data_IF_953074977189
#
_entry.id   IF_953074977189
#
_cell.length_a   1.000
_cell.length_b   1.000
_cell.length_c   1.000
_cell.angle_alpha   90.00
_cell.angle_beta   90.00
_cell.angle_gamma   90.00
#
_symmetry.space_group_name_H-M   'P 1'
#
loop_
_entity.id
_entity.type
_entity.pdbx_description
1 polymer ?
#
# COMPACT_ATOMS: atom_id res chain seq x y z
N UNK A 1 29.10 6.60 -4.68
CA UNK A 1 29.31 7.45 -3.91
C UNK A 1 30.54 8.02 -3.16
N UNK A 2 31.12 6.66 -2.38
CA UNK A 2 31.93 6.97 -1.78
C UNK A 2 33.19 7.05 -2.35
N UNK A 3 33.52 6.81 -3.67
CA UNK A 3 34.91 7.49 -4.03
C UNK A 3 35.25 8.87 -4.04
N UNK A 4 34.30 9.58 -4.30
CA UNK A 4 34.62 11.05 -4.47
C UNK A 4 35.78 12.02 -3.03
N UNK A 5 34.88 11.61 -2.21
CA UNK A 5 35.82 11.50 -1.09
C UNK A 5 37.00 11.18 -0.59
N UNK A 6 37.24 9.96 -1.05
CA UNK A 6 38.18 9.57 -1.11
C UNK A 6 39.43 9.87 -1.60
N UNK A 7 39.17 10.21 -2.76
CA UNK A 7 40.17 11.23 -3.89
C UNK A 7 40.78 12.40 -3.04
N UNK A 8 39.78 12.89 -2.68
CA UNK A 8 39.75 14.51 -2.13
C UNK A 8 40.97 14.84 -1.28
N UNK A 9 40.70 13.77 -0.48
CA UNK A 9 41.29 13.73 0.76
C UNK A 9 43.17 13.63 0.18
N UNK A 10 43.75 12.70 -0.62
CA UNK A 10 45.48 12.29 -0.70
C UNK A 10 46.49 13.50 -0.66
N UNK A 11 45.73 14.38 -1.09
CA UNK A 11 46.69 15.71 -0.64
C UNK A 11 47.06 16.64 0.88
N UNK A 12 45.76 16.27 1.34
CA UNK A 12 45.63 16.58 3.02
C UNK A 12 45.95 16.04 3.67
N UNK A 13 47.12 16.23 4.79
CA UNK A 13 47.71 15.36 6.01
C UNK A 13 47.44 16.59 6.92
N UNK A 14 46.58 15.83 8.20
CA UNK A 14 46.87 16.48 9.57
C UNK A 14 45.82 15.44 10.19
N UNK A 15 45.23 16.00 11.64
CA UNK A 15 43.93 16.36 12.81
C UNK A 15 42.87 16.92 11.62
N UNK A 16 43.17 17.63 11.64
CA UNK A 16 41.83 18.41 10.67
C UNK A 16 40.88 17.61 9.57
N UNK A 17 42.63 16.82 8.59
CA UNK A 17 41.63 16.31 7.30
C UNK A 17 40.84 14.93 7.68
N UNK A 18 41.50 14.39 9.03
CA UNK A 18 41.21 13.19 9.35
C UNK A 18 39.68 12.96 9.80
N UNK A 19 39.02 14.57 10.77
CA UNK A 19 38.27 14.87 11.30
C UNK A 19 37.41 14.66 10.00
N UNK A 20 37.30 15.54 9.05
CA UNK A 20 36.69 16.06 7.48
C UNK A 20 36.36 14.29 6.85
N UNK A 21 37.31 13.52 7.03
CA UNK A 21 37.17 12.45 7.14
C UNK A 21 36.27 11.24 7.43
N UNK A 22 36.59 11.63 8.69
CA UNK A 22 35.36 10.72 9.42
C UNK A 22 33.78 11.55 9.02
N UNK A 23 33.79 12.45 9.44
CA UNK A 23 32.45 13.35 9.76
C UNK A 23 32.19 13.54 8.24
N UNK A 24 32.47 13.04 6.42
CA UNK A 24 32.59 12.63 5.81
C UNK A 24 31.80 11.30 5.40
N UNK A 25 32.77 10.02 6.43
CA UNK A 25 31.86 9.10 6.28
C UNK A 25 30.54 8.58 7.13
N UNK A 26 30.77 9.69 8.21
CA UNK A 26 29.57 9.72 9.09
C UNK A 26 28.20 10.33 8.01
N UNK A 27 28.57 11.46 7.25
CA UNK A 27 27.14 11.79 6.37
C UNK A 27 26.75 10.93 5.16
N UNK A 28 28.06 10.20 4.89
CA UNK A 28 27.32 8.90 3.74
C UNK A 28 26.94 7.91 4.36
N UNK A 29 26.99 7.48 5.55
CA UNK A 29 26.08 6.30 6.56
C UNK A 29 24.93 6.78 6.61
N UNK A 30 24.53 8.05 7.16
CA UNK A 30 23.48 8.43 7.26
C UNK A 30 22.40 8.94 6.13
N UNK A 31 23.17 9.06 4.82
CA UNK A 31 22.51 9.23 3.60
C UNK A 31 22.05 7.68 3.46
N UNK A 32 22.80 6.67 3.49
CA UNK A 32 22.70 5.47 3.11
C UNK A 32 21.28 5.10 3.79
N UNK A 33 21.28 5.51 5.13
CA UNK A 33 20.10 5.32 5.83
C UNK A 33 18.93 5.84 5.41
N UNK A 34 18.83 6.98 4.95
CA UNK A 34 17.78 7.93 4.22
C UNK A 34 17.20 7.32 3.10
N UNK A 35 17.99 7.01 2.40
CA UNK A 35 17.88 5.99 1.17
C UNK A 35 17.54 5.11 1.49
N UNK A 36 17.65 3.76 2.11
CA UNK A 36 16.84 2.56 2.75
C UNK A 36 15.98 2.83 2.80
N UNK A 37 15.11 4.22 4.03
CA UNK A 37 13.76 4.18 4.56
C UNK A 37 12.84 4.90 3.37
N UNK A 38 13.61 5.26 2.48
CA UNK A 38 12.69 6.09 1.21
C UNK A 38 12.58 4.81 0.34
N UNK A 39 13.30 3.56 0.17
CA UNK A 39 13.07 2.70 -0.74
C UNK A 39 12.15 1.51 -0.14
N UNK A 40 12.55 1.64 1.39
CA UNK A 40 11.02 0.65 1.82
C UNK A 40 9.61 1.18 1.77
N UNK A 41 9.86 2.72 2.10
CA UNK A 41 8.55 3.52 1.29
C UNK A 41 8.09 3.29 0.51
N UNK A 42 9.32 3.46 -0.65
CA UNK A 42 8.72 3.25 -2.12
C UNK A 42 8.00 1.83 -2.70
N UNK A 43 8.75 1.02 -2.04
CA UNK A 43 8.39 -0.57 -2.09
C UNK A 43 6.90 -1.02 -1.58
N UNK A 44 6.88 0.03 -0.06
CA UNK A 44 5.09 -0.35 0.44
C UNK A 44 4.16 -0.10 -0.77
N UNK A 45 3.96 1.17 -0.93
CA UNK A 45 3.20 1.96 -1.91
C UNK A 45 3.39 1.06 -3.20
N UNK A 46 4.33 0.57 -3.94
CA UNK A 46 4.62 -0.27 -5.10
C UNK A 46 3.64 -1.72 -4.80
N UNK A 47 3.80 -2.16 -3.74
CA UNK A 47 2.84 -3.53 -3.28
C UNK A 47 1.59 -2.96 -3.26
N UNK A 48 1.35 -2.02 -2.82
CA UNK A 48 0.11 -1.88 -2.68
C UNK A 48 -0.69 -1.10 -3.26
N UNK A 49 -0.17 -0.54 -4.47
CA UNK A 49 -0.82 -0.38 -5.87
C UNK A 49 -1.35 -1.56 -6.89
N UNK A 50 -0.04 -2.62 -6.60
CA UNK A 50 -0.50 -3.87 -7.36
C UNK A 50 -1.60 -4.27 -6.53
N UNK A 51 -1.89 -4.28 -5.55
CA UNK A 51 -3.14 -5.23 -4.57
C UNK A 51 -3.90 -4.76 -4.60
N UNK A 52 -3.97 -3.10 -4.68
CA UNK A 52 -5.01 -2.34 -4.95
C UNK A 52 -5.95 -2.20 -6.69
N UNK A 53 -4.60 -2.69 -7.54
CA UNK A 53 -5.32 -3.16 -8.78
C UNK A 53 -6.02 -4.35 -8.94
N UNK A 54 -5.52 -5.36 -7.98
CA UNK A 54 -5.80 -7.03 -7.93
C UNK A 54 -7.84 -6.66 -6.87
N UNK A 55 -7.76 -6.09 -6.17
CA UNK A 55 -8.96 -5.79 -5.38
C UNK A 55 -9.80 -4.71 -6.04
N UNK A 56 -9.65 -3.86 -7.37
CA UNK A 56 -10.32 -3.53 -7.64
C UNK A 56 -10.94 -4.21 -8.98
N UNK A 57 -9.76 -5.01 -9.80
CA UNK A 57 -10.64 -6.09 -10.55
C UNK A 57 -11.82 -6.72 -10.18
N UNK A 58 -11.16 -7.69 -8.75
CA UNK A 58 -11.77 -8.08 -8.68
C UNK A 58 -13.09 -8.03 -7.87
N UNK A 59 -13.45 -6.51 -8.06
CA UNK A 59 -14.99 -5.61 -7.28
C UNK A 59 -15.58 -5.87 -8.65
N UNK A 60 -15.05 -5.39 -9.91
CA UNK A 60 -15.46 -5.21 -10.80
C UNK A 60 -16.06 -6.41 -11.30
N UNK A 61 -15.38 -7.98 -11.34
CA UNK A 61 -16.11 -8.95 -12.09
C UNK A 61 -16.84 -8.99 -10.51
N UNK A 62 -17.23 -9.18 -9.51
CA UNK A 62 -18.21 -9.21 -8.35
C UNK A 62 -19.36 -8.19 -8.99
N UNK A 63 -19.21 -7.15 -9.28
CA UNK A 63 -20.15 -6.40 -10.45
C UNK A 63 -20.94 -6.78 -11.40
N UNK A 64 -20.37 -7.14 -12.38
CA UNK A 64 -20.69 -7.61 -13.79
C UNK A 64 -21.37 -8.73 -13.22
N UNK A 65 -21.08 -9.92 -12.03
CA UNK A 65 -21.67 -11.38 -11.64
C UNK A 65 -23.07 -10.48 -10.97
N UNK A 66 -22.70 -9.70 -10.37
CA UNK A 66 -24.00 -9.31 -10.05
C UNK A 66 -24.89 -8.58 -10.83
N UNK A 67 -25.05 -8.03 -11.83
CA UNK A 67 -25.85 -7.86 -12.24
C UNK A 67 -25.89 -8.49 -13.61
N UNK A 68 -25.70 -9.87 -14.07
CA UNK A 68 -26.28 -11.34 -14.16
C UNK A 68 -27.05 -11.80 -14.23
N UNK A 69 -27.24 -11.51 -12.31
CA UNK A 69 -27.97 -11.81 -11.90
C UNK A 69 -29.32 -10.99 -11.47
N UNK A 70 -29.36 -9.49 -12.06
CA UNK A 70 -30.33 -8.39 -11.66
C UNK A 70 -30.52 -7.99 -10.20
N UNK A 71 -28.78 -7.81 -9.67
CA UNK A 71 -28.28 -7.33 -8.50
C UNK A 71 -27.41 -6.13 -8.89
N UNK A 72 -27.86 -5.20 -7.86
CA UNK A 72 -26.48 -3.91 -7.70
C UNK A 72 -26.22 -4.03 -6.22
N UNK A 73 -24.53 -4.46 -6.85
CA UNK A 73 -23.50 -3.79 -5.15
C UNK A 73 -23.58 -2.70 -4.95
N UNK A 74 -23.64 -2.63 -3.67
CA UNK A 74 -23.29 -1.57 -2.92
C UNK A 74 -22.54 -1.13 -1.77
N UNK A 75 -22.57 -0.11 -0.76
CA UNK A 75 -21.67 -0.23 0.34
C UNK A 75 -22.69 -1.23 1.64
N UNK A 76 -24.23 -1.70 1.49
CA UNK A 76 -24.92 -2.67 2.15
C UNK A 76 -24.79 -3.78 1.65
N UNK A 77 -24.05 -4.21 0.62
CA UNK A 77 -24.04 -5.35 -0.07
C UNK A 77 -25.12 -5.52 -1.13
N UNK A 78 -25.14 -6.73 -1.88
CA UNK A 78 -26.30 -7.10 -3.02
C UNK A 78 -27.86 -7.04 -3.32
N UNK A 79 -28.27 -5.92 -4.04
CA UNK A 79 -29.58 -5.47 -3.56
C UNK A 79 -30.08 -5.56 -5.24
N UNK A 80 -31.55 -5.66 -5.47
CA UNK A 80 -32.08 -6.23 -6.54
C UNK A 80 -32.18 -4.48 -7.42
N UNK A 81 -31.85 -4.40 -8.89
CA UNK A 81 -32.04 -3.85 -9.68
C UNK A 81 -32.85 -3.11 -10.21
N UNK A 82 -33.19 -2.06 -9.95
CA UNK A 82 -34.49 -1.48 -10.14
C UNK A 82 -35.40 -1.48 -11.47
N UNK A 83 -36.50 -2.15 -10.93
CA UNK A 83 -37.67 -2.48 -12.08
C UNK A 83 -37.58 -3.68 -12.12
N UNK A 84 -36.64 -4.60 -11.38
CA UNK A 84 -37.23 -5.80 -10.92
C UNK A 84 -37.58 -6.11 -10.24
N UNK A 85 -39.46 -6.43 -10.43
CA UNK A 85 -40.12 -6.65 -8.82
C UNK A 85 -40.31 -8.03 -9.07
N UNK A 86 -40.22 -8.68 -8.16
CA UNK A 86 -40.09 -9.85 -7.69
C UNK A 86 -40.93 -10.83 -8.45
N UNK A 87 -40.23 -11.61 -8.77
CA UNK A 87 -40.89 -12.47 -9.86
C UNK A 87 -41.69 -13.32 -9.30
N UNK A 88 -43.03 -13.34 -10.82
CA UNK A 88 -44.36 -14.05 -10.33
C UNK A 88 -44.14 -16.23 -9.49
N UNK A 89 -42.84 -16.07 -9.67
CA UNK A 89 -42.53 -17.88 -9.46
C UNK A 89 -41.53 -17.64 -8.45
N UNK A 90 -41.82 -18.52 -7.31
CA UNK A 90 -41.09 -18.75 -6.02
C UNK A 90 -39.59 -19.26 -6.17
N UNK A 91 -39.77 -20.04 -7.12
CA UNK A 91 -38.75 -21.01 -7.77
C UNK A 91 -37.43 -19.64 -8.22
N UNK A 92 -37.70 -18.81 -8.98
CA UNK A 92 -36.96 -17.58 -9.55
C UNK A 92 -36.58 -16.71 -8.00
N UNK A 93 -37.83 -16.03 -7.29
CA UNK A 93 -37.15 -15.73 -5.84
C UNK A 93 -36.37 -16.00 -5.21
N UNK A 94 -36.27 -17.67 -4.89
CA UNK A 94 -34.97 -18.92 -4.23
C UNK A 94 -34.08 -18.78 -4.71
N UNK A 95 -33.77 -18.68 -6.14
CA UNK A 95 -32.61 -18.26 -7.05
C UNK A 95 -32.12 -16.76 -7.05
N UNK A 96 -32.92 -16.11 -6.81
CA UNK A 96 -32.42 -14.53 -6.64
C UNK A 96 -31.78 -14.49 -5.03
N UNK A 97 -32.70 -15.03 -4.42
CA UNK A 97 -31.93 -14.97 -2.76
C UNK A 97 -30.87 -15.48 -2.80
N UNK A 98 -30.70 -16.96 -3.18
CA UNK A 98 -29.44 -17.69 -2.97
C UNK A 98 -27.84 -16.59 -3.96
N UNK A 99 -28.64 -16.34 -5.02
CA UNK A 99 -27.31 -15.46 -5.64
C UNK A 99 -26.65 -14.09 -4.50
N UNK A 100 -27.76 -13.39 -3.77
CA UNK A 100 -27.75 -12.61 -2.93
C UNK A 100 -26.82 -12.74 -2.20
N UNK A 101 -27.04 -13.84 -1.24
CA UNK A 101 -26.54 -14.55 -0.30
C UNK A 101 -24.79 -14.75 -0.41
N UNK A 102 -24.40 -15.43 -1.48
CA UNK A 102 -23.02 -15.83 -2.21
C UNK A 102 -22.59 -14.68 -2.55
N UNK A 103 -22.99 -13.75 -3.22
CA UNK A 103 -22.65 -12.42 -3.58
C UNK A 103 -21.63 -11.51 -2.60
N UNK A 104 -23.16 -11.54 -1.52
CA UNK A 104 -22.95 -10.55 -0.19
C UNK A 104 -21.95 -11.28 0.48
N UNK A 105 -22.08 -11.81 1.06
CA UNK A 105 -20.56 -13.19 1.53
C UNK A 105 -19.15 -12.87 0.89
N UNK A 106 -19.10 -13.13 -0.33
CA UNK A 106 -17.95 -12.48 -1.31
C UNK A 106 -17.59 -11.02 -1.46
N UNK A 107 -18.85 -10.16 -1.33
CA UNK A 107 -18.49 -8.69 -1.36
C UNK A 107 -17.88 -8.32 -0.18
N UNK A 108 -18.39 -8.86 0.92
CA UNK A 108 -18.25 -8.11 2.30
C UNK A 108 -16.55 -8.71 2.68
N UNK A 109 -16.17 -10.06 2.45
CA UNK A 109 -14.70 -10.65 2.01
C UNK A 109 -13.78 -9.68 1.26
N UNK A 110 -14.21 -9.35 0.20
CA UNK A 110 -13.49 -7.91 -0.52
C UNK A 110 -13.45 -6.78 0.37
N UNK A 111 -14.32 -6.23 0.89
CA UNK A 111 -14.46 -5.28 1.75
C UNK A 111 -13.56 -5.10 2.83
N UNK A 112 -13.95 -6.37 3.51
CA UNK A 112 -12.79 -6.54 4.39
C UNK A 112 -11.31 -6.73 4.23
N UNK A 113 -11.01 -7.51 3.26
CA UNK A 113 -9.76 -7.61 2.27
C UNK A 113 -9.03 -6.08 2.15
N UNK A 114 -10.10 -5.39 1.65
CA UNK A 114 -9.61 -3.77 1.00
C UNK A 114 -9.42 -2.73 2.32
N UNK A 115 -10.31 -3.28 3.54
CA UNK A 115 -10.18 -2.61 4.49
C UNK A 115 -8.65 -3.08 5.59
N UNK A 116 -8.66 -3.69 5.46
CA UNK A 116 -7.02 -4.52 5.67
C UNK A 116 -5.87 -4.15 5.20
N UNK A 117 -5.73 -4.04 3.78
CA UNK A 117 -4.57 -3.70 3.10
C UNK A 117 -4.57 -2.55 3.34
N UNK A 118 -5.39 -1.46 3.67
CA UNK A 118 -5.25 0.01 3.52
C UNK A 118 -4.81 0.35 5.22
N UNK A 119 -4.67 -0.23 6.03
CA UNK A 119 -4.29 -0.76 7.27
C UNK A 119 -2.71 -0.94 7.15
N UNK A 120 -2.60 -2.06 6.67
CA UNK A 120 -1.09 -2.58 6.52
C UNK A 120 -0.43 -1.31 5.61
N UNK A 121 -1.18 -0.91 4.48
CA UNK A 121 -0.65 0.56 3.90
C UNK A 121 -0.10 1.78 5.14
N UNK A 122 -0.89 2.23 5.82
CA UNK A 122 -0.77 3.06 7.50
C UNK A 122 0.34 2.67 8.33
N UNK A 123 0.40 1.96 8.25
CA UNK A 123 1.89 0.71 9.12
C UNK A 123 2.52 1.40 8.69
N UNK A 124 3.03 0.78 7.68
CA UNK A 124 4.18 0.44 6.53
C UNK A 124 4.54 1.87 6.60
N UNK A 125 3.77 3.08 5.74
CA UNK A 125 4.35 4.44 5.93
C UNK A 125 4.43 4.98 7.08
N UNK A 126 3.70 4.62 8.22
CA UNK A 126 4.05 5.57 9.21
C UNK A 126 5.71 4.73 9.99
N UNK A 127 5.61 3.37 9.43
CA UNK A 127 7.31 2.87 9.88
C UNK A 127 8.39 3.93 8.96
N UNK A 128 7.96 4.20 7.66
CA UNK A 128 9.20 4.56 6.99
C UNK A 128 9.27 6.09 7.61
N UNK A 129 7.89 6.85 8.19
CA UNK A 129 8.02 8.42 8.56
C UNK A 129 9.30 8.63 9.78
N UNK A 130 8.83 7.19 10.53
CA UNK A 130 9.57 6.98 11.62
C UNK A 130 11.10 6.92 11.53
N UNK A 131 11.34 5.64 10.71
CA UNK A 131 12.62 5.91 10.03
C UNK A 131 13.19 7.41 9.76
N UNK A 132 12.91 7.90 8.59
CA UNK A 132 13.11 9.17 7.86
C UNK A 132 13.10 9.98 9.11
N UNK A 133 12.44 10.05 10.27
CA UNK A 133 13.08 11.32 10.89
C UNK A 133 13.73 10.75 12.08
N UNK A 134 14.24 9.85 12.19
CA UNK A 134 15.34 9.09 13.21
C UNK A 134 16.28 9.59 12.12
N UNK A 135 16.78 9.23 10.95
CA UNK A 135 17.70 9.70 9.97
C UNK A 135 18.03 11.27 10.20
N UNK A 136 17.00 11.71 9.91
CA UNK A 136 17.06 13.07 9.61
C UNK A 136 17.68 13.77 11.12
N UNK A 137 17.01 13.21 11.92
CA UNK A 137 17.63 13.76 13.82
C UNK A 137 19.27 13.24 13.67
N UNK A 138 19.39 12.27 13.39
CA UNK A 138 20.65 11.58 13.34
C UNK A 138 21.95 12.54 12.07
N UNK A 139 21.25 13.23 10.96
CA UNK A 139 22.26 13.95 10.25
C UNK A 139 22.24 15.04 11.11
N UNK A 140 21.70 15.77 11.63
CA UNK A 140 20.83 17.20 11.88
C UNK A 140 22.05 17.22 13.48
N UNK A 141 22.50 16.03 14.09
CA UNK A 141 23.27 15.92 15.30
C UNK A 141 24.68 15.70 14.76
N UNK A 142 24.91 15.32 13.76
CA UNK A 142 26.86 15.44 13.22
C UNK A 142 26.83 16.47 12.73
#
# INVERSE_FOLDING_TARGET
MAGAYAETGRSWSGPAAATARRRGGDLVVALEEVAGELEKGAEALRDHAVRLADLTDRGRRLEEEAAAHGLLLGANGPAPAPGIRGEADAVAAARLEAARATLGERWAGLLAESSAAAADLGIALDEARRGLAGAATALRSR
#
